data_IF_488064586701
#
_entry.id   IF_488064586701
#
_cell.length_a   1.000
_cell.length_b   1.000
_cell.length_c   1.000
_cell.angle_alpha   90.00
_cell.angle_beta   90.00
_cell.angle_gamma   90.00
#
_symmetry.space_group_name_H-M   'P 1'
#
loop_
_entity.id
_entity.type
_entity.pdbx_description
1 polymer ?
#
# COMPACT_ATOMS: atom_id res chain seq x y z
N UNK A 1 15.60 29.05 29.76
CA UNK A 1 15.43 29.00 28.61
C UNK A 1 15.32 27.81 28.14
N UNK A 2 14.66 27.14 29.56
CA UNK A 2 13.82 25.25 28.35
C UNK A 2 12.86 25.84 28.62
N UNK A 3 11.63 25.77 27.49
CA UNK A 3 10.20 25.60 27.40
C UNK A 3 9.96 25.41 25.80
N UNK A 4 10.74 26.18 24.87
CA UNK A 4 10.24 25.89 23.44
C UNK A 4 11.00 24.73 22.40
N UNK A 5 12.01 24.66 22.62
CA UNK A 5 12.96 23.90 22.14
C UNK A 5 12.21 22.21 22.57
N UNK A 6 11.92 22.24 23.35
CA UNK A 6 11.28 20.98 24.46
C UNK A 6 10.09 20.31 23.97
N UNK A 7 9.59 21.12 23.84
CA UNK A 7 8.17 21.23 23.31
C UNK A 7 7.46 21.51 21.76
N UNK A 8 8.45 21.77 20.96
CA UNK A 8 8.51 21.55 19.41
C UNK A 8 8.96 20.24 19.57
N UNK A 9 9.96 19.45 19.82
CA UNK A 9 10.65 18.15 19.82
C UNK A 9 9.81 17.38 20.50
N UNK A 10 8.91 17.51 21.39
CA UNK A 10 8.07 16.47 21.77
C UNK A 10 6.76 16.59 20.68
N UNK A 11 6.61 17.42 20.17
CA UNK A 11 4.98 17.07 19.28
C UNK A 11 5.96 16.93 17.81
N UNK A 12 7.16 16.60 17.49
CA UNK A 12 7.52 16.17 16.28
C UNK A 12 7.84 14.44 16.50
N UNK A 13 7.90 14.41 18.07
CA UNK A 13 8.35 12.92 18.05
C UNK A 13 6.85 12.34 18.36
N UNK A 14 5.77 12.96 18.96
CA UNK A 14 4.23 12.74 18.93
C UNK A 14 3.73 12.26 17.30
N UNK A 15 4.28 13.30 16.37
CA UNK A 15 3.92 12.99 15.06
C UNK A 15 4.37 11.93 14.42
N UNK A 16 5.44 11.71 14.25
CA UNK A 16 6.60 10.98 14.07
C UNK A 16 5.77 9.39 14.18
N UNK A 17 5.70 9.46 15.70
CA UNK A 17 4.64 7.90 16.54
C UNK A 17 3.55 7.48 15.36
N UNK A 18 2.57 8.65 15.82
CA UNK A 18 1.10 8.74 15.20
C UNK A 18 1.37 8.30 13.47
N UNK A 19 2.03 8.91 12.75
CA UNK A 19 2.42 8.63 11.35
C UNK A 19 3.11 7.60 11.33
N UNK A 20 3.58 6.89 12.49
CA UNK A 20 4.31 5.27 11.93
C UNK A 20 2.86 4.21 12.24
N UNK A 21 2.11 4.92 13.12
CA UNK A 21 1.06 3.56 13.93
C UNK A 21 -0.32 3.19 12.14
N UNK A 22 -0.33 4.76 11.13
CA UNK A 22 -1.31 4.78 10.57
C UNK A 22 -0.53 4.14 9.54
N UNK A 23 1.08 4.05 9.22
CA UNK A 23 1.49 3.34 7.97
C UNK A 23 1.77 2.11 7.94
N UNK A 24 2.06 1.52 9.71
CA UNK A 24 1.27 0.05 9.83
C UNK A 24 -0.09 -0.38 9.38
N UNK A 25 -0.87 0.23 9.87
CA UNK A 25 -2.47 -0.19 9.18
C UNK A 25 -2.26 -0.04 7.59
N UNK A 26 -1.89 1.32 7.57
CA UNK A 26 -1.89 1.08 5.50
C UNK A 26 -0.78 -0.33 5.28
N UNK A 27 -0.56 -0.49 5.47
CA UNK A 27 0.73 -1.54 4.78
C UNK A 27 -0.08 -2.53 4.90
N UNK A 28 -0.84 -2.81 6.02
CA UNK A 28 -1.76 -4.58 6.67
C UNK A 28 -2.74 -4.14 5.48
N UNK A 29 -3.44 -3.47 5.30
CA UNK A 29 -4.88 -3.19 4.25
C UNK A 29 -4.21 -3.39 2.78
N UNK A 30 -3.15 -2.83 2.57
CA UNK A 30 -2.52 -2.97 0.98
C UNK A 30 -2.24 -4.65 0.86
N UNK A 31 -1.40 -5.13 1.83
CA UNK A 31 -1.59 -6.59 1.72
C UNK A 31 -2.54 -7.84 1.61
N UNK A 32 -3.60 -7.32 2.36
CA UNK A 32 -4.81 -8.02 2.40
C UNK A 32 -5.62 -7.69 1.21
N UNK A 33 -5.46 -6.54 0.39
CA UNK A 33 -5.80 -5.79 -0.80
C UNK A 33 -5.28 -6.69 -1.92
N UNK A 34 -3.85 -6.73 -1.65
CA UNK A 34 -3.13 -7.88 -2.80
C UNK A 34 -3.04 -9.43 -2.67
N UNK A 35 -3.56 -9.53 -1.47
CA UNK A 35 -3.94 -11.50 -1.00
C UNK A 35 -5.15 -11.71 -2.07
N UNK A 36 -6.52 -10.61 -1.56
CA UNK A 36 -7.64 -11.24 -2.34
C UNK A 36 -7.24 -10.68 -4.08
N UNK A 37 -6.74 -9.79 -4.51
CA UNK A 37 -5.75 -9.88 -5.79
C UNK A 37 -5.76 -11.08 -6.56
N UNK A 38 -4.76 -11.67 -5.83
CA UNK A 38 -4.46 -13.27 -6.02
C UNK A 38 -5.03 -13.94 -6.21
N UNK A 39 -5.73 -14.32 -4.98
CA UNK A 39 -7.44 -15.30 -5.50
C UNK A 39 -7.82 -14.91 -6.65
N UNK A 40 -8.31 -14.04 -6.66
CA UNK A 40 -9.42 -13.75 -7.83
C UNK A 40 -8.76 -13.37 -9.02
N UNK A 41 -7.35 -13.58 -8.96
CA UNK A 41 -6.17 -13.51 -10.46
C UNK A 41 -6.69 -15.01 -11.30
N UNK A 42 -6.94 -16.11 -10.37
CA UNK A 42 -7.30 -17.18 -10.86
C UNK A 42 -8.17 -17.45 -11.47
N UNK A 43 -9.64 -16.88 -11.60
CA UNK A 43 -10.53 -16.58 -12.03
C UNK A 43 -10.74 -15.78 -12.86
N UNK A 44 -9.93 -15.32 -12.87
CA UNK A 44 -9.67 -13.62 -14.03
C UNK A 44 -9.24 -14.57 -15.53
N UNK A 45 -8.12 -15.22 -15.05
CA UNK A 45 -7.24 -15.97 -16.30
C UNK A 45 -8.22 -17.14 -17.09
N UNK A 46 -8.90 -17.40 -15.90
CA UNK A 46 -9.97 -18.74 -16.59
C UNK A 46 -10.95 -18.05 -17.68
N UNK A 47 -11.65 -17.67 -16.52
CA UNK A 47 -12.73 -16.66 -17.52
C UNK A 47 -12.12 -15.61 -19.03
N UNK A 48 -11.12 -14.72 -19.15
CA UNK A 48 -10.61 -13.54 -19.71
C UNK A 48 -9.67 -14.44 -20.45
N UNK A 49 -8.65 -15.07 -20.29
CA UNK A 49 -7.97 -15.56 -21.04
C UNK A 49 -8.20 -17.02 -21.94
N UNK A 50 -9.14 -17.67 -21.49
CA UNK A 50 -9.93 -19.15 -22.45
C UNK A 50 -10.83 -18.33 -23.39
N UNK A 51 -11.26 -16.64 -23.16
CA UNK A 51 -12.38 -16.51 -24.18
C UNK A 51 -12.19 -15.18 -25.45
N UNK A 52 -12.54 -14.77 -26.08
CA UNK A 52 -12.81 -13.43 -26.91
C UNK A 52 -12.21 -12.49 -25.39
N UNK A 53 -10.89 -11.86 -25.79
CA UNK A 53 -10.64 -10.57 -25.09
C UNK A 53 -11.43 -9.63 -25.35
N UNK A 54 -12.15 -8.96 -24.62
CA UNK A 54 -12.99 -7.33 -25.52
C UNK A 54 -12.06 -6.40 -24.60
N UNK A 55 -12.10 -5.33 -25.74
CA UNK A 55 -11.70 -4.08 -25.27
C UNK A 55 -12.09 -3.78 -24.14
N UNK A 56 -12.95 -3.69 -23.48
CA UNK A 56 -13.54 -3.48 -21.99
C UNK A 56 -12.73 -3.96 -20.91
N UNK A 57 -12.75 -5.44 -20.83
CA UNK A 57 -11.77 -6.34 -20.41
C UNK A 57 -10.21 -6.00 -19.94
N UNK A 58 -9.58 -5.15 -21.60
CA UNK A 58 -8.42 -4.83 -21.23
C UNK A 58 -8.42 -3.75 -20.41
N UNK A 59 -9.29 -2.68 -20.46
CA UNK A 59 -9.15 -1.43 -20.11
C UNK A 59 -9.28 -1.60 -18.64
N UNK A 60 -10.36 -2.98 -18.16
CA UNK A 60 -10.65 -3.35 -16.76
C UNK A 60 -9.26 -3.78 -16.28
N UNK A 61 -8.33 -4.21 -16.87
CA UNK A 61 -7.30 -5.40 -16.28
C UNK A 61 -6.02 -4.00 -16.17
N UNK A 62 -5.76 -2.90 -16.78
CA UNK A 62 -4.91 -1.98 -17.11
C UNK A 62 -5.44 -1.32 -15.30
N UNK A 63 -6.53 -0.90 -15.32
CA UNK A 63 -7.12 0.02 -14.38
C UNK A 63 -6.07 -0.70 -12.93
N UNK A 64 -6.95 -2.24 -12.91
CA UNK A 64 -6.39 -3.01 -11.27
C UNK A 64 -4.95 -3.25 -11.46
N UNK A 65 -4.56 -3.56 -12.75
CA UNK A 65 -3.34 -4.14 -12.64
C UNK A 65 -2.20 -2.86 -12.05
N UNK A 66 -2.03 -1.58 -13.06
CA UNK A 66 -1.84 -0.75 -12.77
C UNK A 66 -1.56 0.21 -11.21
N UNK A 67 -2.24 0.19 -10.79
CA UNK A 67 -2.53 0.56 -8.84
C UNK A 67 -2.33 -0.57 -8.25
N UNK A 68 -2.28 -1.82 -8.36
CA UNK A 68 -1.95 -2.69 -7.65
C UNK A 68 0.12 -2.94 -8.01
N UNK A 69 0.19 -3.01 -9.31
CA UNK A 69 1.73 -2.38 -9.67
C UNK A 69 2.49 -1.14 -8.71
N UNK A 70 1.99 -0.03 -8.72
CA UNK A 70 2.30 1.14 -8.10
C UNK A 70 2.32 0.89 -7.02
N UNK A 71 1.28 0.85 -6.02
CA UNK A 71 1.41 -0.06 -4.65
C UNK A 71 2.47 -0.99 -4.07
N UNK A 72 2.68 -1.84 -5.26
CA UNK A 72 3.81 -3.01 -4.67
C UNK A 72 5.01 -2.26 -5.06
N UNK A 73 5.42 -1.52 -5.66
CA UNK A 73 6.79 -0.94 -6.05
C UNK A 73 7.16 -0.24 -4.73
N UNK A 74 5.75 0.99 -3.74
CA UNK A 74 5.97 1.53 -2.83
C UNK A 74 6.14 0.95 -1.71
N UNK A 75 5.45 -0.16 -1.75
CA UNK A 75 5.62 -1.03 -0.07
C UNK A 75 6.96 -1.01 0.16
N UNK A 76 7.91 -1.40 0.02
CA UNK A 76 9.02 -1.49 0.36
C UNK A 76 9.55 -0.48 0.95
N UNK A 77 9.11 0.86 0.71
CA UNK A 77 9.40 2.33 1.06
C UNK A 77 9.00 2.31 2.27
N UNK A 78 7.70 2.15 2.77
CA UNK A 78 6.84 2.07 3.49
C UNK A 78 7.78 0.97 4.81
N UNK A 79 7.98 0.16 4.44
CA UNK A 79 8.98 -1.02 5.16
C UNK A 79 9.76 -0.60 5.77
N UNK A 80 10.46 0.09 4.93
CA UNK A 80 11.93 0.54 5.09
C UNK A 80 12.07 1.71 6.13
N UNK A 81 10.58 2.36 5.65
CA UNK A 81 10.47 3.45 6.94
C UNK A 81 10.05 2.99 8.82
N UNK A 82 9.31 2.18 8.49
CA UNK A 82 8.73 0.94 9.56
C UNK A 82 9.95 0.63 10.19
N UNK A 83 10.77 0.19 9.60
CA UNK A 83 12.28 -0.60 10.26
C UNK A 83 13.19 0.61 10.76
N UNK A 84 13.02 1.60 10.64
CA UNK A 84 14.14 3.10 10.69
C UNK A 84 13.33 3.38 12.43
N UNK A 85 12.40 3.23 12.73
CA UNK A 85 11.55 3.42 13.95
C UNK A 85 11.70 2.45 14.89
N UNK A 86 12.36 2.32 15.21
CA UNK A 86 12.73 0.72 15.80
C UNK A 86 14.45 1.05 16.40
#
# INVERSE_FOLDING_TARGET
>A
MADDSDSVALIAALNAAAVGEYMELATMVVMLYVYEYVITFGVEVDLFWGKEITGASIVFFLNRYLILAYNLVLLPSWFSLSGSTL
#
